data_IF_927902973799
#
_entry.id   IF_927902973799
#
_cell.length_a   1.000
_cell.length_b   1.000
_cell.length_c   1.000
_cell.angle_alpha   90.00
_cell.angle_beta   90.00
_cell.angle_gamma   90.00
#
_symmetry.space_group_name_H-M   'P 1'
#
loop_
_entity.id
_entity.type
_entity.pdbx_description
1 polymer ?
#
# COMPACT_ATOMS: atom_id res chain seq x y z
N UNK A 1 -11.09 -8.43 8.98
CA UNK A 1 -10.35 -8.05 7.89
C UNK A 1 -9.59 -6.77 9.09
N UNK A 2 -8.23 -6.75 9.22
CA UNK A 2 -7.46 -5.85 10.14
C UNK A 2 -7.34 -4.23 9.27
N UNK A 3 -7.36 -4.10 7.50
CA UNK A 3 -6.87 -2.84 6.96
C UNK A 3 -7.82 -2.54 6.51
N UNK A 4 -7.87 -1.12 6.70
CA UNK A 4 -9.20 0.10 5.96
C UNK A 4 -8.06 0.06 4.63
N UNK A 5 -8.56 -0.20 3.59
CA UNK A 5 -8.23 0.34 2.19
C UNK A 5 -9.32 1.70 1.45
N UNK A 6 -8.76 2.13 0.93
CA UNK A 6 -9.45 3.10 -0.24
C UNK A 6 -8.55 3.46 -1.35
N UNK A 7 -9.08 3.93 -2.52
CA UNK A 7 -8.64 4.16 -3.84
C UNK A 7 -9.15 5.20 -4.54
N UNK A 8 -8.89 6.41 -4.77
CA UNK A 8 -9.09 7.61 -5.57
C UNK A 8 -8.21 7.48 -7.02
N UNK A 9 -8.52 7.69 -7.62
CA UNK A 9 -8.14 7.70 -9.31
C UNK A 9 -6.74 6.83 -8.93
N UNK A 10 -5.26 7.33 -9.24
CA UNK A 10 -4.08 6.83 -8.93
C UNK A 10 -3.56 6.89 -7.44
N UNK A 11 -4.72 6.93 -6.87
CA UNK A 11 -4.06 7.05 -5.41
C UNK A 11 -4.80 5.57 -4.60
N UNK A 12 -3.85 5.02 -3.52
CA UNK A 12 -4.42 4.07 -2.80
C UNK A 12 -4.00 4.39 -1.67
N UNK A 13 -4.48 4.05 -0.50
CA UNK A 13 -4.63 4.79 0.87
C UNK A 13 -4.64 3.18 0.92
N UNK A 14 -3.85 2.76 2.46
CA UNK A 14 -4.00 1.76 3.04
C UNK A 14 -3.06 1.75 4.60
N UNK A 15 -4.57 1.15 5.48
CA UNK A 15 -3.80 1.06 7.23
C UNK A 15 -4.06 0.19 7.65
N UNK A 16 -3.62 -0.60 8.68
CA UNK A 16 -3.17 -1.72 9.04
C UNK A 16 -4.13 -1.72 10.66
N UNK A 17 -5.25 -1.33 11.00
CA UNK A 17 -5.65 -1.40 12.14
C UNK A 17 -5.78 -2.60 13.17
N UNK A 18 -5.08 -3.62 12.95
CA UNK A 18 -5.41 -4.84 13.47
C UNK A 18 -3.56 -5.00 14.17
N UNK A 19 -3.94 -6.59 15.08
CA UNK A 19 -2.60 -6.62 15.72
C UNK A 19 -1.98 -7.62 15.01
N UNK A 20 -2.34 -8.22 14.11
CA UNK A 20 -1.35 -8.84 12.86
C UNK A 20 -1.02 -8.74 11.86
N UNK A 21 0.48 -8.23 11.03
CA UNK A 21 0.39 -8.37 9.52
C UNK A 21 -0.42 -8.51 8.69
N UNK A 22 -0.67 -7.66 7.41
CA UNK A 22 -1.70 -7.73 6.88
C UNK A 22 -0.28 -7.87 5.17
N UNK A 23 -0.59 -8.68 4.49
CA UNK A 23 -0.24 -8.27 2.54
C UNK A 23 -1.56 -7.85 1.75
N UNK A 24 -1.72 -7.13 0.91
CA UNK A 24 -2.46 -6.61 0.22
C UNK A 24 -1.70 -6.71 -0.92
N UNK A 25 -3.02 -6.99 -2.09
CA UNK A 25 -2.70 -6.81 -4.10
C UNK A 25 -2.44 -5.56 -3.99
N UNK A 26 -1.97 -4.89 -3.64
CA UNK A 26 -1.46 -2.90 -4.18
C UNK A 26 0.19 -2.78 -4.00
N UNK A 27 0.25 -2.21 -4.58
CA UNK A 27 1.88 -1.33 -5.06
C UNK A 27 1.66 -0.33 -6.02
N UNK A 28 2.73 0.02 -5.71
CA UNK A 28 3.06 1.68 -6.26
C UNK A 28 4.24 2.37 -5.73
N UNK A 29 4.66 3.51 -6.29
CA UNK A 29 5.44 4.65 -5.84
C UNK A 29 4.70 4.87 -3.97
N UNK A 30 5.83 5.23 -3.25
CA UNK A 30 5.34 5.33 -2.09
C UNK A 30 5.25 6.78 -1.76
N UNK A 31 4.14 7.97 -1.70
CA UNK A 31 3.76 8.86 -1.67
C UNK A 31 4.60 9.27 -0.14
N UNK A 32 3.63 8.65 0.93
CA UNK A 32 4.13 8.68 2.44
C UNK A 32 3.51 7.54 3.12
N UNK A 33 4.41 7.54 4.19
CA UNK A 33 4.27 5.96 4.75
C UNK A 33 4.30 6.59 6.45
N UNK A 34 3.47 5.62 7.27
CA UNK A 34 3.58 5.85 9.08
C UNK A 34 4.03 4.22 9.42
N UNK A 35 4.88 4.10 10.44
CA UNK A 35 5.33 2.69 11.43
C UNK A 35 5.99 1.75 10.03
N UNK A 36 5.71 0.49 10.38
CA UNK A 36 6.20 -0.53 9.66
C UNK A 36 5.69 -0.83 8.00
N UNK A 37 6.43 -0.30 7.08
CA UNK A 37 5.42 -1.25 5.55
C UNK A 37 6.50 -1.58 4.84
N UNK A 38 6.57 -2.69 3.85
CA UNK A 38 6.87 -3.43 3.08
C UNK A 38 6.50 -3.48 1.96
N UNK A 39 7.22 -2.24 0.87
CA UNK A 39 6.24 -2.88 -0.67
C UNK A 39 7.16 -3.06 -1.45
N UNK A 40 6.68 -4.19 -2.22
CA UNK A 40 7.22 -4.93 -3.30
C UNK A 40 6.59 -5.21 -4.62
N UNK A 41 7.04 -5.89 -5.64
CA UNK A 41 6.28 -5.82 -6.66
C UNK A 41 5.44 -6.57 -6.55
N UNK A 42 4.15 -5.52 -6.73
CA UNK A 42 2.20 -6.64 -6.19
C UNK A 42 2.40 -6.47 -5.49
N UNK A 43 2.11 -6.19 -4.26
CA UNK A 43 2.52 -6.85 -3.00
C UNK A 43 2.43 -5.32 -1.70
N UNK A 44 1.98 -5.20 -0.70
CA UNK A 44 2.25 -4.23 0.06
C UNK A 44 2.25 -5.20 1.45
N UNK A 45 3.07 -5.15 2.41
CA UNK A 45 2.45 -5.59 3.22
C UNK A 45 2.99 -4.55 4.62
N UNK A 46 1.95 -4.28 5.86
CA UNK A 46 1.57 -3.60 6.11
C UNK A 46 1.87 -4.16 7.93
N UNK A 47 2.62 -4.24 8.54
CA UNK A 47 2.97 -4.03 10.04
C UNK A 47 1.35 -3.54 10.83
N UNK A 48 1.51 -4.10 12.39
CA UNK A 48 0.45 -3.69 13.17
C UNK A 48 0.69 -2.08 13.63
N UNK A 49 -0.43 -1.19 13.12
CA UNK A 49 -0.53 0.06 13.78
C UNK A 49 0.24 0.94 12.28
N UNK A 50 0.45 0.12 11.34
CA UNK A 50 1.33 1.28 9.97
C UNK A 50 -0.13 1.49 9.00
N UNK A 51 0.58 2.38 8.11
CA UNK A 51 -0.15 2.81 6.93
C UNK A 51 0.77 3.21 5.70
N UNK A 52 0.04 3.30 4.74
CA UNK A 52 0.81 4.22 3.35
C UNK A 52 -0.19 4.81 2.29
N UNK A 53 0.16 5.59 2.11
CA UNK A 53 -0.32 6.36 0.60
C UNK A 53 1.04 5.82 -0.65
N UNK A 54 0.21 5.08 -1.61
CA UNK A 54 0.47 4.69 -3.05
C UNK A 54 -0.21 5.33 -4.28
N UNK A 55 0.88 5.82 -4.65
CA UNK A 55 0.64 6.23 -6.24
C UNK A 55 0.94 4.97 -7.35
N UNK A 56 -0.17 4.38 -8.19
CA UNK A 56 -0.26 3.58 -9.28
C UNK A 56 0.83 4.09 -10.16
N UNK A 57 1.72 3.60 -10.44
CA UNK A 57 2.74 3.71 -11.86
C UNK A 57 2.27 2.77 -12.73
N UNK A 58 1.24 3.20 -13.99
CA UNK A 58 1.21 2.71 -15.17
C UNK A 58 2.97 2.80 -15.79
N UNK A 59 3.31 1.44 -15.95
CA UNK A 59 4.36 1.29 -16.81
C UNK A 59 4.16 1.83 -18.63
N UNK A 60 5.15 3.14 -18.01
CA UNK A 60 5.37 3.09 -19.54
C UNK A 60 6.17 2.31 -20.30
N UNK A 61 5.66 1.74 -21.30
CA UNK A 61 5.80 1.18 -22.48
C UNK A 61 6.66 2.14 -23.36
N UNK A 62 7.87 1.58 -23.40
CA UNK A 62 8.79 3.00 -24.25
C UNK A 62 7.84 1.44 -25.65
N UNK A 63 7.59 2.46 -26.24
CA UNK A 63 7.47 2.19 -27.95
C UNK A 63 8.04 2.54 -28.98
#
# INVERSE_FOLDING_TARGET
PGVLGYRRNDIIVLANLGQELATVRYTGEVLVDTGQVAVGAGRTTLFPDSAVVLQTVVPRVAG
#
